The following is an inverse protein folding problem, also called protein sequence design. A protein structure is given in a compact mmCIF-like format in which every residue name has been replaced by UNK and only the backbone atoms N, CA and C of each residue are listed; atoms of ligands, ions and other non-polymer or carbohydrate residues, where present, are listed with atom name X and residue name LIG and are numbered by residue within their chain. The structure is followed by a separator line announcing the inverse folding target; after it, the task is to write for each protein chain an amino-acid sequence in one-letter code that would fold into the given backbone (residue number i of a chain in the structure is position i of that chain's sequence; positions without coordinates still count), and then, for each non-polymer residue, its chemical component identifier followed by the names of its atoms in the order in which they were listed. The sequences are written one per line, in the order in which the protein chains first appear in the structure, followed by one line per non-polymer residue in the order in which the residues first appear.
data_IF_195421356849
#
_entry.id   IF_195421356849
#
_cell.length_a   1.000
_cell.length_b   1.000
_cell.length_c   1.000
_cell.angle_alpha   90.00
_cell.angle_beta   90.00
_cell.angle_gamma   90.00
#
_symmetry.space_group_name_H-M   'P 1'
#
loop_
_entity.id
_entity.type
_entity.pdbx_description
1 polymer ?
#
# COMPACT_ATOMS: atom_id res chain seq x y z
N UNK A 1 23.68 0.42 0.62
CA UNK A 1 22.22 0.27 1.37
C UNK A 1 22.20 -1.18 0.84
N UNK A 2 21.86 -2.27 2.04
CA UNK A 2 21.38 -3.47 1.89
C UNK A 2 19.75 -3.58 2.51
N UNK A 3 19.04 -4.33 1.88
CA UNK A 3 17.85 -4.34 2.30
C UNK A 3 16.77 -5.10 1.61
N UNK A 4 15.73 -5.34 2.01
CA UNK A 4 14.41 -6.49 1.16
C UNK A 4 14.40 -5.75 0.17
N UNK A 5 14.13 -5.83 -0.94
CA UNK A 5 13.16 -5.39 -1.93
C UNK A 5 11.84 -5.03 -1.32
N UNK A 6 10.83 -3.71 -1.36
CA UNK A 6 10.31 -3.64 -1.11
C UNK A 6 9.33 -3.77 -2.09
N UNK A 7 8.38 -4.82 -2.51
CA UNK A 7 7.35 -5.06 -3.44
C UNK A 7 6.07 -6.05 -2.72
N UNK A 8 5.00 -5.83 -2.83
CA UNK A 8 4.22 -6.50 -1.92
C UNK A 8 4.20 -8.03 -2.82
N UNK A 9 4.54 -8.37 -3.95
CA UNK A 9 5.04 -9.76 -3.87
C UNK A 9 6.22 -10.14 -3.10
N UNK A 10 6.98 -9.68 -2.23
CA UNK A 10 7.78 -9.88 -1.45
C UNK A 10 7.18 -10.11 0.42
N UNK A 11 6.04 -9.55 0.33
CA UNK A 11 5.45 -8.97 1.74
C UNK A 11 4.76 -10.26 1.93
N UNK A 12 3.92 -10.90 1.09
CA UNK A 12 3.03 -12.26 1.44
C UNK A 12 4.04 -13.45 2.00
N UNK A 13 3.38 -14.54 2.78
CA UNK A 13 3.80 -15.39 3.38
C UNK A 13 3.98 -16.71 2.53
N UNK A 14 3.66 -16.64 0.99
CA UNK A 14 4.12 -18.08 0.17
C UNK A 14 5.23 -17.50 -0.42
N UNK A 15 5.71 -18.69 -0.37
CA UNK A 15 6.84 -18.80 -1.61
C UNK A 15 7.03 -18.59 -3.12
N UNK A 16 7.18 -18.24 -3.93
CA UNK A 16 7.13 -18.20 -5.06
C UNK A 16 7.36 -19.85 -5.41
N UNK A 17 6.35 -20.27 -6.72
CA UNK A 17 6.96 -21.81 -7.13
C UNK A 17 7.72 -21.73 -7.89
N UNK A 18 8.27 -23.41 -8.14
CA UNK A 18 9.59 -23.43 -8.94
C UNK A 18 9.42 -23.21 -9.95
N UNK A 19 10.79 -22.86 -10.77
CA UNK A 19 10.24 -22.71 -12.23
C UNK A 19 9.57 -21.70 -13.21
N UNK A 20 9.72 -20.56 -12.27
CA UNK A 20 8.79 -19.56 -12.56
C UNK A 20 9.86 -18.17 -13.07
N UNK A 21 9.84 -17.90 -14.57
CA UNK A 21 11.00 -16.55 -14.57
C UNK A 21 10.30 -15.64 -14.01
N UNK A 22 11.06 -14.75 -13.22
CA UNK A 22 11.17 -13.59 -12.71
C UNK A 22 11.12 -12.57 -13.16
N UNK A 23 10.64 -11.13 -13.81
CA UNK A 23 11.23 -9.98 -14.15
C UNK A 23 11.37 -8.85 -12.88
N UNK A 24 12.52 -8.37 -12.48
CA UNK A 24 12.63 -7.00 -11.54
C UNK A 24 12.87 -5.95 -12.29
N UNK A 25 12.01 -5.05 -12.41
CA UNK A 25 12.70 -3.61 -13.22
C UNK A 25 12.98 -2.57 -12.00
N UNK A 26 13.52 -1.93 -11.98
CA UNK A 26 14.26 -0.94 -10.89
C UNK A 26 14.05 0.03 -11.61
N UNK A 27 13.99 1.16 -11.13
CA UNK A 27 13.16 3.03 -12.30
C UNK A 27 14.09 3.81 -11.05
N UNK A 28 14.72 4.34 -11.40
CA UNK A 28 15.34 5.47 -10.29
C UNK A 28 14.45 6.52 -10.43
N UNK A 29 14.33 7.41 -9.58
CA UNK A 29 13.87 8.69 -9.57
C UNK A 29 14.31 9.92 -10.46
N UNK A 30 13.61 10.89 -10.48
CA UNK A 30 14.39 11.89 -11.58
C UNK A 30 15.63 12.63 -10.27
N UNK A 31 17.08 12.64 -10.47
CA UNK A 31 18.03 13.13 -9.78
C UNK A 31 16.72 14.41 -9.00
N UNK A 32 16.17 15.38 -8.86
CA UNK A 32 15.89 17.08 -8.77
C UNK A 32 14.62 15.98 -7.34
N UNK A 33 14.71 14.76 -6.83
CA UNK A 33 14.25 14.24 -6.12
C UNK A 33 14.71 13.17 -5.07
N UNK A 34 16.14 13.61 -5.30
CA UNK A 34 17.42 13.00 -4.25
C UNK A 34 17.36 14.57 -3.17
N UNK A 35 16.85 13.34 -2.00
CA UNK A 35 16.65 13.89 -0.73
C UNK A 35 18.19 14.53 0.24
N UNK A 36 18.72 14.33 -0.52
CA UNK A 36 20.55 14.75 0.57
C UNK A 36 21.10 15.73 -0.80
N UNK A 37 20.56 16.61 -1.07
CA UNK A 37 21.46 18.15 -1.69
C UNK A 37 22.11 18.84 -0.54
N UNK A 38 23.59 18.61 -0.03
CA UNK A 38 24.03 19.24 0.45
C UNK A 38 24.59 20.88 0.50
N UNK A 39 23.83 21.20 -0.07
CA UNK A 39 24.40 22.61 -0.78
C UNK A 39 23.20 23.63 -1.72
N UNK A 40 23.24 24.46 -2.37
CA UNK A 40 22.51 25.41 -3.18
C UNK A 40 22.74 25.02 -4.36
N UNK A 41 23.22 24.28 -4.85
CA UNK A 41 23.26 24.11 -5.79
C UNK A 41 22.35 22.55 -6.54
N UNK A 42 21.76 22.92 -7.00
CA UNK A 42 20.36 21.65 -7.54
C UNK A 42 20.84 21.24 -8.67
N UNK A 43 21.94 20.66 -9.39
CA UNK A 43 22.20 19.89 -9.91
C UNK A 43 23.19 18.55 -9.21
N UNK A 44 22.65 17.93 -8.09
CA UNK A 44 23.12 16.64 -8.35
C UNK A 44 23.02 15.32 -8.74
N UNK A 45 23.85 14.46 -8.95
CA UNK A 45 23.80 13.52 -9.93
C UNK A 45 23.98 12.16 -9.32
N UNK A 46 22.55 11.08 -9.32
CA UNK A 46 23.21 9.54 -8.37
C UNK A 46 23.64 8.35 -9.43
N UNK A 47 25.06 8.28 -9.45
CA UNK A 47 24.94 7.44 -10.34
C UNK A 47 25.57 5.68 -9.23
N UNK A 48 25.08 4.62 -9.95
CA UNK A 48 24.71 3.55 -9.44
C UNK A 48 25.59 2.73 -10.01
N UNK A 49 26.73 2.51 -9.21
CA UNK A 49 28.01 1.73 -9.77
C UNK A 49 27.74 -0.30 -9.66
N UNK A 50 26.91 -0.41 -8.41
CA UNK A 50 26.64 -1.65 -8.80
C UNK A 50 25.44 -2.42 -7.71
N UNK A 51 24.78 -3.45 -7.73
CA UNK A 51 23.34 -3.50 -7.52
C UNK A 51 23.27 -4.85 -7.70
N UNK A 52 23.41 -5.92 -6.80
CA UNK A 52 23.19 -7.52 -6.33
C UNK A 52 22.13 -7.88 -5.66
N UNK A 53 21.63 -8.54 -6.38
CA UNK A 53 19.95 -9.01 -5.62
C UNK A 53 20.29 -10.48 -4.97
N UNK A 54 20.21 -10.73 -3.49
CA UNK A 54 20.01 -12.19 -2.75
C UNK A 54 18.97 -12.65 -2.80
N UNK A 55 18.54 -13.86 -3.71
CA UNK A 55 17.37 -14.79 -3.34
C UNK A 55 17.89 -16.19 -2.40
N UNK A 56 16.62 -15.99 -1.12
CA UNK A 56 16.64 -17.14 -0.61
C UNK A 56 16.06 -18.45 -1.57
N UNK A 57 16.28 -19.48 -1.68
CA UNK A 57 15.53 -20.85 -2.30
C UNK A 57 14.99 -22.30 -1.15
N UNK A 58 14.47 -22.17 -0.76
CA UNK A 58 13.77 -23.36 0.16
C UNK A 58 13.94 -24.51 -0.17
N UNK A 59 14.09 -25.40 0.39
CA UNK A 59 14.12 -26.86 0.14
C UNK A 59 12.97 -27.71 0.68
N UNK A 60 12.06 -28.01 -0.42
CA UNK A 60 10.56 -28.57 -0.38
C UNK A 60 10.70 -30.17 -0.01
N UNK A 61 9.55 -30.54 1.17
CA UNK A 61 9.37 -31.96 1.24
C UNK A 61 9.16 -32.43 -0.39
N UNK A 62 9.91 -33.67 -1.15
CA UNK A 62 9.35 -34.26 -2.17
C UNK A 62 7.65 -34.62 -2.26
N UNK A 63 7.14 -34.93 -1.27
CA UNK A 63 5.89 -35.08 -1.50
C UNK A 63 4.68 -33.71 -1.69
N UNK A 64 5.07 -32.60 -0.49
CA UNK A 64 4.49 -31.21 -0.94
C UNK A 64 4.74 -30.69 -2.59
N UNK A 65 5.73 -31.23 -3.05
CA UNK A 65 6.33 -30.59 -4.58
C UNK A 65 5.56 -32.12 -4.98
N UNK A 66 4.92 -32.56 -5.11
CA UNK A 66 3.95 -33.45 -5.99
C UNK A 66 2.63 -33.43 -5.75
N UNK A 67 2.11 -32.86 -4.50
CA UNK A 67 0.84 -32.21 -4.45
C UNK A 67 0.96 -30.96 -5.38
N UNK A 68 1.97 -30.04 -5.22
CA UNK A 68 1.66 -28.62 -5.96
C UNK A 68 1.77 -29.16 -7.80
N UNK A 69 1.95 -29.90 -8.19
CA UNK A 69 2.37 -30.22 -8.96
C UNK A 69 1.11 -30.93 -9.58
N UNK A 70 -0.14 -32.01 -8.97
CA UNK A 70 -0.73 -32.43 -8.99
C UNK A 70 -2.24 -30.79 -8.72
N UNK A 71 -2.23 -29.78 -7.88
CA UNK A 71 -3.20 -29.03 -7.83
C UNK A 71 -2.69 -28.04 -9.11
N UNK A 72 -1.44 -27.72 -9.88
CA UNK A 72 -0.76 -26.78 -10.75
C UNK A 72 -2.17 -27.39 -11.74
N UNK A 73 -2.26 -28.82 -12.18
CA UNK A 73 -2.58 -29.67 -13.08
C UNK A 73 -4.74 -29.06 -13.21
N UNK A 74 -4.99 -29.01 -11.77
CA UNK A 74 -6.47 -28.87 -10.99
C UNK A 74 -6.79 -26.85 -11.81
N UNK A 75 -5.35 -26.14 -11.69
CA UNK A 75 -5.65 -24.84 -11.01
C UNK A 75 -4.50 -24.07 -10.82
N UNK A 76 -4.87 -22.40 -11.37
CA UNK A 76 -3.84 -21.91 -10.98
C UNK A 76 -3.20 -21.45 -9.72
N UNK A 77 -1.85 -21.13 -9.64
CA UNK A 77 -1.63 -21.11 -7.88
C UNK A 77 -1.51 -19.24 -8.48
N UNK A 78 -2.47 -18.86 -7.06
CA UNK A 78 -3.22 -17.53 -7.07
C UNK A 78 -2.12 -17.23 -5.57
N UNK A 79 -1.71 -16.05 -6.30
CA UNK A 79 -0.90 -15.04 -4.93
C UNK A 79 -1.91 -13.67 -4.88
N UNK A 80 -2.63 -13.36 -3.85
CA UNK A 80 -2.94 -12.02 -2.95
C UNK A 80 -1.90 -11.19 -2.93
N UNK A 81 -2.08 -10.27 -4.17
CA UNK A 81 -1.72 -9.32 -4.80
C UNK A 81 -3.07 -7.74 -3.61
N UNK A 82 -2.78 -6.94 -2.79
CA UNK A 82 -3.61 -5.72 -2.81
C UNK A 82 -2.49 -4.81 -3.14
N UNK A 83 -2.88 -3.81 -4.07
CA UNK A 83 -2.72 -2.80 -4.57
C UNK A 83 -3.63 -2.00 -4.88
N UNK A 84 -3.83 -0.69 -3.73
CA UNK A 84 -4.50 0.07 -4.13
C UNK A 84 -3.73 1.59 -4.10
N UNK A 85 -4.00 1.98 -5.57
CA UNK A 85 -3.19 2.97 -6.57
C UNK A 85 -4.55 3.94 -6.65
N UNK A 86 -4.12 5.20 -5.83
CA UNK A 86 -4.77 7.05 -7.08
C UNK A 86 -3.85 7.29 -7.50
N UNK A 87 -4.23 7.87 -9.05
CA UNK A 87 -3.12 8.81 -9.45
C UNK A 87 -4.79 9.86 -9.91
N UNK A 88 -4.90 11.16 -8.76
CA UNK A 88 -5.65 12.17 -8.90
C UNK A 88 -4.48 13.27 -10.29
N UNK A 89 -5.53 13.74 -11.10
CA UNK A 89 -4.79 14.85 -11.55
C UNK A 89 -5.85 16.08 -11.82
N UNK A 90 -5.46 17.28 -11.01
CA UNK A 90 -6.22 18.51 -10.57
C UNK A 90 -6.26 19.31 -11.51
N UNK A 91 -6.04 19.23 -12.74
CA UNK A 91 -6.42 20.10 -13.63
C UNK A 91 -7.60 19.98 -14.36
N UNK A 92 -8.02 20.85 -15.09
CA UNK A 92 -9.37 21.16 -15.56
C UNK A 92 -10.00 20.04 -16.34
N UNK A 93 -9.83 19.43 -16.54
CA UNK A 93 -9.72 17.83 -17.14
C UNK A 93 -9.90 16.84 -16.10
N UNK A 94 -9.14 17.04 -15.09
CA UNK A 94 -8.35 16.11 -14.49
C UNK A 94 -9.81 14.82 -13.73
N UNK A 95 -8.35 13.81 -12.92
CA UNK A 95 -8.97 12.22 -13.12
C UNK A 95 -9.27 12.66 -11.40
N UNK A 96 -9.38 13.83 -11.02
CA UNK A 96 -9.58 13.70 -9.23
C UNK A 96 -11.13 13.28 -8.99
N UNK A 97 -11.82 13.69 -9.48
CA UNK A 97 -13.37 13.23 -9.14
C UNK A 97 -13.64 11.57 -8.88
N UNK A 98 -12.37 11.27 -9.35
CA UNK A 98 -12.55 9.52 -8.65
C UNK A 98 -12.60 9.34 -6.82
N UNK A 99 -11.36 9.93 -7.33
CA UNK A 99 -10.56 10.31 -5.72
C UNK A 99 -11.13 10.89 -4.10
N UNK A 100 -11.85 11.84 -4.86
CA UNK A 100 -13.10 12.64 -4.09
C UNK A 100 -14.45 11.16 -4.00
N UNK A 101 -15.02 11.11 -5.33
CA UNK A 101 -15.73 9.80 -4.42
C UNK A 101 -15.38 8.73 -3.74
N UNK A 102 -14.02 8.39 -3.74
CA UNK A 102 -13.29 7.59 -2.61
C UNK A 102 -13.21 7.89 -1.50
N UNK A 103 -12.91 9.34 -1.31
CA UNK A 103 -13.31 9.74 0.22
C UNK A 103 -14.84 9.55 0.49
N UNK A 104 -15.55 9.82 -0.12
CA UNK A 104 -16.96 9.23 0.48
C UNK A 104 -17.13 8.15 0.88
N UNK A 105 -16.91 7.10 0.01
CA UNK A 105 -16.81 5.97 0.35
C UNK A 105 -16.03 5.26 1.59
N UNK A 106 -14.54 5.83 1.62
CA UNK A 106 -13.58 5.60 2.93
C UNK A 106 -14.01 6.35 4.16
N UNK A 107 -15.13 7.23 4.16
CA UNK A 107 -15.40 7.96 5.19
C UNK A 107 -16.69 7.57 5.80
N UNK A 108 -17.18 6.37 5.38
CA UNK A 108 -18.22 5.75 5.20
C UNK A 108 -19.72 7.00 5.02
N UNK A 109 -19.93 8.13 4.42
CA UNK A 109 -20.43 8.99 3.87
C UNK A 109 -21.07 8.80 2.52
N UNK A 110 -20.68 7.91 1.63
CA UNK A 110 -21.22 7.39 0.30
C UNK A 110 -23.06 7.20 0.48
N UNK A 111 -23.54 7.70 -0.34
CA UNK A 111 -25.07 7.73 -0.42
C UNK A 111 -25.95 7.89 0.88
N UNK A 112 -24.99 8.56 1.48
CA UNK A 112 -26.02 9.11 3.05
C UNK A 112 -26.20 10.51 2.57
N UNK A 113 -27.06 11.06 3.37
CA UNK A 113 -27.87 12.24 3.33
C UNK A 113 -26.37 13.51 4.68
N UNK A 114 -25.80 13.10 4.02
CA UNK A 114 -24.47 14.02 5.17
C UNK A 114 -22.83 13.90 4.15
N UNK A 115 -22.27 15.22 4.62
CA UNK A 115 -21.83 15.68 3.45
C UNK A 115 -20.19 14.78 4.80
N UNK A 116 -18.68 15.21 3.74
CA UNK A 116 -17.88 15.63 4.90
C UNK A 116 -17.09 16.74 5.00
N UNK A 117 -17.70 18.10 4.62
CA UNK A 117 -17.23 19.08 5.38
C UNK A 117 -16.39 19.77 4.13
N UNK A 118 -15.98 18.72 2.92
CA UNK A 118 -15.05 19.52 2.05
C UNK A 118 -15.56 19.25 0.81
N UNK A 119 -15.92 20.61 0.04
CA UNK A 119 -16.83 20.44 -1.06
C UNK A 119 -15.74 19.96 -2.33
N UNK A 120 -16.16 19.38 -3.50
CA UNK A 120 -15.59 19.34 -4.92
C UNK A 120 -14.49 20.35 -4.88
N UNK A 121 -14.94 21.46 -4.92
CA UNK A 121 -14.14 22.58 -5.13
C UNK A 121 -12.51 22.37 -4.23
N UNK A 122 -13.10 22.55 -2.84
CA UNK A 122 -12.21 22.59 -2.11
C UNK A 122 -11.11 21.24 -2.27
N UNK A 123 -11.87 20.07 -2.62
CA UNK A 123 -10.76 19.21 -2.91
C UNK A 123 -9.90 19.17 -4.10
N UNK A 124 -10.16 19.87 -5.08
CA UNK A 124 -9.59 20.26 -6.44
C UNK A 124 -8.46 21.19 -6.05
N UNK A 125 -8.77 22.38 -5.09
CA UNK A 125 -8.06 23.23 -5.19
C UNK A 125 -6.81 23.04 -3.91
N UNK A 126 -7.18 21.72 -3.16
CA UNK A 126 -5.72 21.41 -2.31
C UNK A 126 -6.22 21.16 -0.73
N UNK A 127 -7.53 21.20 -0.76
CA UNK A 127 -7.74 21.14 0.59
C UNK A 127 -8.29 19.72 0.51
N UNK A 128 -7.53 18.73 -0.02
CA UNK A 128 -7.30 17.47 -0.23
C UNK A 128 -6.96 16.20 0.85
N UNK A 129 -7.94 15.12 0.80
CA UNK A 129 -7.83 14.32 1.94
C UNK A 129 -7.88 12.83 0.60
N UNK A 130 -6.89 11.93 1.09
CA UNK A 130 -7.56 10.35 0.83
C UNK A 130 -7.38 9.53 1.52
N UNK A 131 -8.83 8.94 1.55
CA UNK A 131 -9.02 8.18 2.43
C UNK A 131 -8.70 6.28 1.90
N UNK A 132 -8.18 5.36 2.53
CA UNK A 132 -8.02 4.07 1.76
C UNK A 132 -8.39 3.28 2.71
N UNK A 133 -9.76 2.22 1.83
CA UNK A 133 -10.12 1.16 3.03
C UNK A 133 -9.10 0.10 2.62
N UNK A 134 -8.50 -0.43 3.69
CA UNK A 134 -7.33 -1.66 4.19
C UNK A 134 -8.32 -2.54 4.89
N UNK A 135 -9.43 -2.30 4.75
CA UNK A 135 -10.53 -4.01 5.38
C UNK A 135 -10.20 -5.05 4.78
N UNK A 136 -10.24 -6.02 5.52
CA UNK A 136 -10.15 -7.14 3.77
C UNK A 136 -11.16 -7.57 2.82
N UNK A 137 -12.56 -6.86 3.63
CA UNK A 137 -14.30 -7.23 2.77
C UNK A 137 -14.23 -5.89 2.47
N UNK A 138 -13.48 -4.54 2.57
CA UNK A 138 -13.47 -3.41 1.68
C UNK A 138 -15.75 -2.45 2.46
N UNK A 139 -15.46 -3.33 3.91
CA UNK A 139 -17.02 -2.72 4.01
C UNK A 139 -16.45 -2.26 5.72
N UNK A 140 -17.53 -0.96 5.82
CA UNK A 140 -18.00 -0.71 7.06
C UNK A 140 -18.95 -0.73 7.81
N UNK A 141 -19.20 -2.46 7.63
CA UNK A 141 -20.22 -3.22 8.53
C UNK A 141 -20.05 -3.67 10.16
N UNK A 142 -21.42 -4.51 10.79
CA UNK A 142 -20.98 -4.43 12.05
C UNK A 142 -20.23 -5.70 12.30
N UNK A 143 -19.65 -5.89 11.77
CA UNK A 143 -19.04 -7.58 11.70
C UNK A 143 -17.18 -7.40 11.99
N UNK A 144 -16.83 -7.97 12.65
CA UNK A 144 -15.27 -7.88 12.76
C UNK A 144 -14.75 -8.95 11.69
N UNK A 145 -13.21 -8.05 11.46
CA UNK A 145 -12.41 -8.70 10.50
C UNK A 145 -11.32 -9.05 11.25
N UNK A 146 -11.21 -10.25 10.90
CA UNK A 146 -9.94 -11.37 11.37
C UNK A 146 -8.90 -10.45 11.80
N UNK A 147 -8.57 -10.07 12.66
CA UNK A 147 -7.12 -9.42 13.10
C UNK A 147 -5.87 -9.82 12.65
N UNK A 148 -5.23 -9.09 11.15
CA UNK A 148 -3.90 -9.65 10.43
C UNK A 148 -3.27 -8.32 10.80
N UNK A 149 -1.66 -8.58 10.93
CA UNK A 149 -0.68 -7.75 11.20
C UNK A 149 0.09 -7.56 9.90
N UNK A 150 0.07 -6.93 9.88
CA UNK A 150 0.62 -6.36 8.24
C UNK A 150 1.74 -5.50 8.35
N UNK A 151 2.47 -4.99 7.09
CA UNK A 151 3.62 -3.41 6.90
C UNK A 151 2.49 -2.60 6.27
N UNK A 152 2.12 -1.89 6.85
CA UNK A 152 1.49 -0.64 5.30
C UNK A 152 2.80 0.27 4.99
N UNK A 153 2.50 0.43 3.57
CA UNK A 153 3.62 1.38 3.17
C UNK A 153 2.94 2.19 2.32
N UNK A 154 3.02 3.68 2.92
CA UNK A 154 2.45 4.48 1.30
C UNK A 154 3.37 5.12 0.42
N UNK A 155 3.19 5.30 -0.82
CA UNK A 155 4.13 5.87 -1.33
C UNK A 155 3.69 6.83 -2.20
N UNK A 156 3.89 8.03 -2.25
CA UNK A 156 3.47 9.67 -2.99
C UNK A 156 4.49 9.79 -4.13
N UNK A 157 3.84 10.14 -5.29
CA UNK A 157 4.70 10.69 -6.67
C UNK A 157 4.10 11.90 -7.07
N UNK A 158 5.25 13.31 -6.88
CA UNK A 158 4.73 14.17 -8.03
C UNK A 158 5.22 14.29 -9.05
N UNK A 159 4.26 15.25 -10.11
CA UNK A 159 4.68 14.76 -11.05
C UNK A 159 5.84 15.81 -11.51
N UNK A 160 5.68 17.35 -11.02
CA UNK A 160 6.75 18.22 -10.28
C UNK A 160 7.44 17.99 -9.05
N UNK A 161 8.80 18.02 -9.26
CA UNK A 161 9.33 18.74 -7.72
C UNK A 161 9.02 19.62 -6.66
N UNK A 162 8.76 19.28 -5.91
CA UNK A 162 8.26 20.53 -4.64
C UNK A 162 9.08 21.26 -4.45
N UNK A 163 8.24 22.54 -4.69
CA UNK A 163 9.19 23.74 -3.75
C UNK A 163 9.90 24.20 -2.75
N UNK A 164 9.24 23.42 -1.68
CA UNK A 164 9.38 23.35 -0.44
C UNK A 164 9.26 21.82 0.62
N UNK A 165 9.71 21.86 1.29
CA UNK A 165 9.55 20.60 2.17
C UNK A 165 8.56 20.57 2.95
N UNK A 166 7.24 19.54 3.00
CA UNK A 166 6.32 19.31 2.58
C UNK A 166 6.14 17.88 4.03
N UNK A 167 4.80 18.48 5.17
CA UNK A 167 4.79 17.54 6.00
C UNK A 167 3.33 16.76 5.46
N UNK A 168 3.41 15.18 5.99
CA UNK A 168 2.37 14.43 5.97
C UNK A 168 1.80 13.49 7.01
N UNK A 169 0.49 14.25 7.26
CA UNK A 169 -0.29 13.47 8.39
C UNK A 169 -0.89 12.74 7.69
N UNK A 170 -0.56 11.00 8.65
CA UNK A 170 -1.43 9.93 8.05
C UNK A 170 -2.50 9.49 9.62
N UNK A 171 -3.17 9.39 9.04
CA UNK A 171 -4.53 9.09 9.64
C UNK A 171 -5.06 7.81 9.80
N UNK A 172 -4.81 6.74 10.97
CA UNK A 172 -5.46 5.56 10.92
C UNK A 172 -6.74 4.83 11.53
N UNK A 173 -7.46 4.41 10.89
CA UNK A 173 -8.05 3.70 12.10
C UNK A 173 -8.22 2.24 12.15
N UNK A 174 -8.61 1.36 13.70
CA UNK A 174 -8.22 0.50 13.59
C UNK A 174 -9.29 -0.07 14.64
N UNK A 175 -9.61 -1.37 14.54
CA UNK A 175 -10.53 -1.71 15.31
C UNK A 175 -9.71 -2.62 16.32
N UNK A 176 -9.88 -1.74 17.77
CA UNK A 176 -9.50 -2.47 19.18
C UNK A 176 -10.98 -4.03 20.17
N UNK A 177 -10.28 -4.54 20.03
CA UNK A 177 -10.94 -5.91 20.87
C UNK A 177 -11.04 -5.77 22.45
N UNK A 178 -12.51 -4.88 23.06
CA UNK A 178 -12.68 -5.25 24.54
C UNK A 178 -12.76 -6.39 24.81
N UNK A 179 -12.60 -7.67 25.71
CA UNK A 179 -13.04 -8.69 25.90
C UNK A 179 -13.33 -8.79 27.61
N UNK A 180 -14.14 -9.19 27.83
CA UNK A 180 -15.05 -9.26 29.36
C UNK A 180 -14.77 -11.07 29.70
N UNK A 181 -13.88 -11.34 30.27
CA UNK A 181 -13.81 -12.60 30.65
C UNK A 181 -14.77 -13.08 31.42
N UNK A 182 -14.82 -14.43 31.75
CA UNK A 182 -16.26 -15.59 32.91
C UNK A 182 -15.85 -14.93 34.07
N UNK A 183 -14.76 -14.28 34.41
CA UNK A 183 -14.84 -13.75 35.71
C UNK A 183 -14.86 -12.08 36.17
N UNK A 184 -14.51 -11.54 35.00
CA UNK A 184 -15.53 -9.79 34.54
C UNK A 184 -13.60 -9.31 34.57
N UNK A 185 -12.72 -10.06 34.55
CA UNK A 185 -11.18 -9.49 34.17
C UNK A 185 -11.59 -8.52 32.96
N UNK A 186 -11.05 -7.03 32.28
CA UNK A 186 -11.67 -6.81 31.46
C UNK A 186 -9.49 -6.87 30.53
N UNK A 187 -10.09 -7.15 29.59
CA UNK A 187 -8.53 -7.56 28.69
C UNK A 187 -8.99 -6.80 27.17
N UNK A 188 -7.95 -5.97 26.90
CA UNK A 188 -7.55 -5.27 25.99
C UNK A 188 -7.02 -5.49 24.92
N UNK A 189 -6.89 -5.43 23.45
CA UNK A 189 -5.84 -5.22 22.64
C UNK A 189 -5.72 -4.45 22.16
N UNK A 190 -3.77 -3.86 22.38
CA UNK A 190 -3.86 -2.16 21.56
C UNK A 190 -2.55 -2.46 20.43
#
# INVERSE_FOLDING_TARGET
MMGRLHVDLFFQDRYLLNGVDVKIRLVQSKNAFALMAGGDNPDYKISIDEAVLFARKAKLNPAVQMGHVKALEKGTAKYPLRRVHCKPKFEADGTYVRSYLNLFAGTGKMFQDEGNDITRQDFAEGYTLFAFDITPDCCDGPHFNLVHKGNLRVEMHFDEPLEQTVNVVVYGEFESVLEIDRNRNVVYDY
#
